data_IF_170877448418
#
_entry.id   IF_170877448418
#
_cell.length_a   1.000
_cell.length_b   1.000
_cell.length_c   1.000
_cell.angle_alpha   90.00
_cell.angle_beta   90.00
_cell.angle_gamma   90.00
#
_symmetry.space_group_name_H-M   'P 1'
#
loop_
_entity.id
_entity.type
_entity.pdbx_description
1 polymer ?
#
# COMPACT_ATOMS: atom_id res chain seq x y z
N UNK A 1 -45.59 41.08 -18.97
CA UNK A 1 -45.84 41.17 -17.83
C UNK A 1 -46.31 39.32 -16.99
N UNK A 2 -45.59 38.81 -16.26
CA UNK A 2 -44.76 38.92 -15.21
C UNK A 2 -43.70 37.63 -15.63
N UNK A 3 -42.56 37.69 -15.04
CA UNK A 3 -41.08 37.23 -14.96
C UNK A 3 -41.27 36.24 -13.76
N UNK A 4 -41.15 35.17 -13.33
CA UNK A 4 -40.76 33.56 -12.63
C UNK A 4 -39.82 33.33 -13.31
N UNK A 5 -38.32 33.63 -12.78
CA UNK A 5 -37.73 32.69 -13.39
C UNK A 5 -36.71 31.79 -12.22
N UNK A 6 -37.16 30.34 -12.93
CA UNK A 6 -37.10 29.86 -11.42
C UNK A 6 -35.41 29.19 -11.24
N UNK A 7 -34.75 29.72 -10.53
CA UNK A 7 -33.58 29.36 -10.51
C UNK A 7 -33.65 28.30 -9.71
N UNK A 8 -33.02 26.82 -10.44
CA UNK A 8 -32.77 26.11 -9.72
C UNK A 8 -31.20 25.98 -9.52
N UNK A 9 -30.77 26.36 -8.05
CA UNK A 9 -30.13 26.20 -7.66
C UNK A 9 -29.43 24.58 -7.98
N UNK A 10 -29.09 23.73 -8.15
CA UNK A 10 -28.16 22.52 -7.93
C UNK A 10 -26.92 22.64 -7.12
N UNK A 11 -27.34 22.50 -6.33
CA UNK A 11 -25.89 22.58 -5.36
C UNK A 11 -25.29 21.27 -5.53
N UNK A 12 -23.86 21.44 -6.32
CA UNK A 12 -23.21 20.25 -6.47
C UNK A 12 -22.29 20.19 -5.26
N UNK A 13 -22.98 19.79 -4.12
CA UNK A 13 -22.30 18.83 -3.50
C UNK A 13 -20.96 17.61 -4.17
N UNK A 14 -19.84 18.44 -3.52
CA UNK A 14 -18.56 17.62 -4.21
C UNK A 14 -18.76 15.77 -3.84
N UNK A 15 -18.47 15.37 -4.44
CA UNK A 15 -17.42 13.72 -4.74
C UNK A 15 -16.48 13.72 -3.51
N UNK A 16 -17.06 13.33 -2.39
CA UNK A 16 -15.95 13.15 -1.62
C UNK A 16 -14.99 11.78 -1.97
N UNK A 17 -14.06 11.69 -2.68
CA UNK A 17 -13.30 10.67 -3.14
C UNK A 17 -13.27 10.31 -1.36
N UNK A 18 -12.96 8.98 -0.87
CA UNK A 18 -12.41 8.71 0.48
C UNK A 18 -10.97 8.02 -0.07
N UNK A 19 -9.83 9.13 -0.18
CA UNK A 19 -8.88 7.76 -0.20
C UNK A 19 -8.62 6.87 1.17
N UNK A 20 -9.62 5.98 1.04
CA UNK A 20 -8.70 4.96 1.90
C UNK A 20 -7.69 4.33 1.62
N UNK A 21 -6.68 4.41 2.68
CA UNK A 21 -5.53 3.61 2.77
C UNK A 21 -5.82 2.04 2.76
N UNK A 22 -6.09 1.71 1.46
CA UNK A 22 -5.65 0.32 0.87
C UNK A 22 -4.47 -0.43 2.28
N UNK A 23 -5.11 -1.49 3.12
CA UNK A 23 -4.41 -2.04 3.89
C UNK A 23 -2.96 -2.40 3.17
N UNK A 24 -2.38 -1.61 3.10
CA UNK A 24 -0.49 -1.60 2.03
C UNK A 24 0.07 -3.34 2.69
N UNK A 25 0.68 -3.76 1.47
CA UNK A 25 0.85 -5.22 1.84
C UNK A 25 2.30 -4.24 2.01
N UNK A 26 3.45 -5.21 3.07
CA UNK A 26 4.40 -4.86 3.51
C UNK A 26 5.26 -5.80 3.93
N UNK A 27 6.74 -5.99 3.75
CA UNK A 27 7.91 -6.83 3.81
C UNK A 27 7.56 -7.69 5.32
N UNK A 28 6.94 -6.72 6.38
CA UNK A 28 7.13 -7.82 7.78
C UNK A 28 5.69 -8.37 7.59
N UNK A 29 4.40 -7.23 7.01
CA UNK A 29 2.94 -8.07 6.81
C UNK A 29 3.34 -9.70 5.95
N UNK A 30 4.28 -9.78 4.98
CA UNK A 30 5.13 -10.96 4.18
C UNK A 30 5.04 -12.16 5.42
N UNK A 31 5.80 -11.59 6.48
CA UNK A 31 6.70 -11.79 7.30
C UNK A 31 5.44 -12.73 8.15
N UNK A 32 4.50 -12.49 8.87
CA UNK A 32 3.77 -12.92 9.64
C UNK A 32 2.53 -13.23 9.08
N UNK A 33 2.09 -13.39 7.39
CA UNK A 33 0.41 -13.32 7.02
C UNK A 33 0.59 -15.04 7.05
N UNK A 34 -0.59 -15.56 7.26
CA UNK A 34 -0.70 -16.76 7.13
C UNK A 34 -0.57 -17.88 6.30
N UNK A 35 -0.42 -16.89 4.92
CA UNK A 35 -0.56 -17.33 3.52
C UNK A 35 0.97 -17.33 3.25
N UNK A 36 1.71 -16.41 3.44
CA UNK A 36 2.74 -16.02 3.08
C UNK A 36 3.83 -16.10 3.42
N UNK A 37 3.70 -16.48 5.31
CA UNK A 37 4.84 -16.67 6.05
C UNK A 37 5.86 -17.41 5.94
N UNK A 38 5.34 -19.11 5.18
CA UNK A 38 6.20 -20.01 4.70
C UNK A 38 7.33 -19.59 3.46
N UNK A 39 6.35 -19.02 2.36
CA UNK A 39 8.03 -18.63 1.55
C UNK A 39 8.44 -17.41 1.37
N UNK A 40 8.08 -16.55 2.53
CA UNK A 40 8.58 -15.68 3.06
C UNK A 40 10.10 -16.22 4.11
N UNK A 41 9.98 -17.45 4.65
CA UNK A 41 10.81 -18.29 5.46
C UNK A 41 11.74 -18.93 4.05
N UNK A 42 11.08 -19.47 3.51
CA UNK A 42 11.95 -19.62 2.23
C UNK A 42 13.32 -18.87 1.63
N UNK A 43 12.24 -18.05 1.02
CA UNK A 43 13.50 -16.45 1.09
C UNK A 43 14.51 -16.50 1.79
N UNK A 44 14.12 -16.44 3.10
CA UNK A 44 15.30 -15.49 4.04
C UNK A 44 16.01 -16.55 4.73
N UNK A 45 15.93 -18.50 4.44
CA UNK A 45 16.15 -18.90 5.20
C UNK A 45 18.11 -19.39 5.60
N UNK A 46 18.77 -18.34 4.15
CA UNK A 46 19.90 -18.52 4.61
C UNK A 46 20.48 -17.47 4.44
N UNK A 47 19.80 -16.35 5.40
CA UNK A 47 20.27 -14.84 5.60
C UNK A 47 20.02 -14.35 6.79
N UNK A 48 21.13 -13.78 7.47
CA UNK A 48 21.34 -13.35 8.70
C UNK A 48 20.69 -12.18 9.15
N UNK A 49 19.37 -12.33 8.37
CA UNK A 49 18.41 -10.47 8.36
C UNK A 49 18.35 -10.27 9.56
N UNK A 50 18.59 -8.48 9.97
CA UNK A 50 17.98 -7.91 10.92
C UNK A 50 16.92 -8.23 11.41
N UNK A 51 16.37 -8.01 12.71
CA UNK A 51 15.06 -8.11 13.21
C UNK A 51 14.01 -7.25 13.10
N UNK A 52 14.50 -6.21 12.68
CA UNK A 52 13.56 -4.89 11.91
C UNK A 52 12.87 -5.43 10.87
N UNK A 53 12.97 -6.37 10.02
CA UNK A 53 12.71 -6.59 9.13
C UNK A 53 11.54 -7.65 8.72
N UNK A 54 11.45 -8.03 9.76
CA UNK A 54 10.20 -9.01 10.31
C UNK A 54 9.04 -8.38 10.93
N UNK A 55 9.83 -7.16 12.62
CA UNK A 55 9.11 -6.56 13.30
C UNK A 55 8.49 -5.24 12.62
N UNK A 56 8.94 -4.47 11.45
CA UNK A 56 8.04 -3.55 10.82
C UNK A 56 9.46 -2.55 10.56
N UNK A 57 9.56 -2.20 9.45
CA UNK A 57 10.31 -1.14 8.70
C UNK A 57 10.05 -0.18 8.33
N UNK A 58 10.26 1.05 8.13
CA UNK A 58 10.25 2.39 7.53
C UNK A 58 9.75 2.08 6.19
N UNK A 59 8.34 2.04 5.29
CA UNK A 59 8.03 0.97 3.99
C UNK A 59 7.54 2.01 3.08
N UNK A 60 7.73 2.07 1.94
CA UNK A 60 7.97 2.85 0.77
C UNK A 60 6.08 2.05 0.57
N UNK A 61 5.55 3.50 -0.50
CA UNK A 61 4.37 2.95 -1.32
C UNK A 61 4.63 2.02 -2.42
N UNK A 62 4.07 0.28 -2.08
CA UNK A 62 4.06 -0.32 -2.95
C UNK A 62 4.05 -0.11 -4.60
N UNK A 63 4.81 -1.20 -5.43
CA UNK A 63 4.63 -0.49 -6.65
C UNK A 63 4.17 -1.60 -7.75
N UNK A 64 3.35 -1.40 -8.66
CA UNK A 64 2.97 -3.01 -9.30
C UNK A 64 3.89 -2.34 -10.77
N UNK A 65 4.64 -3.90 -11.33
CA UNK A 65 5.18 -3.72 -12.37
C UNK A 65 4.94 -5.23 -12.79
N UNK A 66 5.37 -5.33 -14.26
CA UNK A 66 5.64 -6.48 -15.10
C UNK A 66 6.66 -6.72 -15.63
N UNK A 67 7.42 -8.36 -15.41
CA UNK A 67 8.69 -8.64 -15.57
C UNK A 67 8.25 -9.98 -16.63
N UNK A 68 8.32 -9.76 -17.93
CA UNK A 68 8.19 -10.75 -18.91
C UNK A 68 7.02 -11.26 -18.91
N UNK A 69 5.80 -10.34 -18.79
CA UNK A 69 4.44 -10.40 -18.82
C UNK A 69 3.63 -10.97 -17.48
N UNK A 70 4.54 -11.30 -16.42
CA UNK A 70 4.23 -11.98 -15.11
C UNK A 70 3.73 -10.54 -14.58
N UNK A 71 2.94 -10.52 -13.52
CA UNK A 71 2.76 -8.96 -12.70
C UNK A 71 2.98 -9.35 -11.16
N UNK A 72 3.50 -8.49 -10.74
CA UNK A 72 4.67 -8.40 -9.65
C UNK A 72 4.11 -7.25 -8.18
N UNK A 73 4.30 -7.29 -7.78
CA UNK A 73 4.16 -6.13 -6.48
C UNK A 73 5.26 -5.92 -6.09
N UNK A 74 6.37 -4.88 -6.02
CA UNK A 74 7.46 -4.29 -5.63
C UNK A 74 7.38 -3.72 -4.16
N UNK A 75 8.31 -4.58 -3.34
CA UNK A 75 8.03 -3.68 -1.68
C UNK A 75 9.41 -3.36 -1.35
N UNK A 76 9.48 -1.97 -0.54
CA UNK A 76 11.19 -1.64 -0.14
C UNK A 76 10.55 -1.18 1.51
N UNK A 77 11.13 -1.39 2.06
CA UNK A 77 11.16 -1.58 3.27
C UNK A 77 12.89 -0.83 3.87
N UNK A 78 12.69 0.29 4.84
CA UNK A 78 14.04 0.30 5.87
C UNK A 78 14.25 0.60 6.92
N UNK A 79 15.27 0.52 7.29
CA UNK A 79 15.42 0.27 9.07
C UNK A 79 14.98 1.74 9.94
N UNK A 80 13.87 1.31 10.63
CA UNK A 80 13.50 3.04 11.44
C UNK A 80 14.74 3.49 12.08
N UNK A 81 14.34 5.11 11.59
CA UNK A 81 15.62 5.87 11.94
C UNK A 81 16.93 5.61 11.80
N UNK A 82 16.81 5.18 10.75
CA UNK A 82 18.07 4.80 10.25
C UNK A 82 18.31 4.06 8.74
N UNK A 83 17.19 5.35 7.94
CA UNK A 83 17.45 4.97 6.53
C UNK A 83 18.05 6.03 5.69
N UNK A 84 18.94 5.68 4.93
CA UNK A 84 20.30 6.07 4.28
C UNK A 84 20.13 6.28 2.72
#
# INVERSE_FOLDING_TARGET
MKRTLTALFFSLSGLATSAYAQDELTISKLAVGQDTKAEFQKMTANQHLPLWITQGGTDSQSQKVSIAGKPYLVLISCKPHDCG
#
